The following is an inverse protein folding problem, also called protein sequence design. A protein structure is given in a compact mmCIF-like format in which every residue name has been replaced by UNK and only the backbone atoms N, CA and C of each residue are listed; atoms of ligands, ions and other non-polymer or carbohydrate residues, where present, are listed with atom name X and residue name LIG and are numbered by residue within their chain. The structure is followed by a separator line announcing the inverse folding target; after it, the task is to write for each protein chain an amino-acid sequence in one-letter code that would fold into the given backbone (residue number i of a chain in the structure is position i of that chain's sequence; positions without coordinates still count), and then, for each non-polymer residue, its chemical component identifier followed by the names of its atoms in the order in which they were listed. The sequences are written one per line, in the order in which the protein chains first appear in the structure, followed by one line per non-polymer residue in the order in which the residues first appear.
data_IF_641217751119
#
_entry.id   IF_641217751119
#
_cell.length_a   1.000
_cell.length_b   1.000
_cell.length_c   1.000
_cell.angle_alpha   90.00
_cell.angle_beta   90.00
_cell.angle_gamma   90.00
#
_symmetry.space_group_name_H-M   'P 1'
#
loop_
_entity.id
_entity.type
_entity.pdbx_description
1 polymer ?
#
# COMPACT_ATOMS: atom_id res chain seq x y z
N UNK A 1 25.64 4.15 10.66
CA UNK A 1 24.94 2.34 11.42
C UNK A 1 24.33 2.64 10.16
N UNK A 2 24.70 1.72 8.79
CA UNK A 2 24.04 0.86 7.83
C UNK A 2 23.18 0.16 8.45
N UNK A 3 21.63 0.15 7.93
CA UNK A 3 20.76 -0.66 8.27
C UNK A 3 20.36 -2.01 7.44
N UNK A 4 21.00 -3.33 8.43
CA UNK A 4 21.06 -4.47 7.86
C UNK A 4 19.76 -4.98 6.66
N UNK A 5 19.81 -4.79 5.74
CA UNK A 5 18.64 -5.19 5.13
C UNK A 5 18.24 -6.95 5.52
N UNK A 6 17.37 -7.16 6.25
CA UNK A 6 17.17 -8.68 7.19
C UNK A 6 17.03 -9.30 5.34
N UNK A 7 17.76 -10.39 5.58
CA UNK A 7 17.68 -11.38 4.72
C UNK A 7 16.43 -12.21 4.95
N UNK A 8 15.40 -11.78 4.21
CA UNK A 8 13.74 -12.60 4.39
C UNK A 8 14.17 -14.02 3.46
N UNK A 9 14.31 -15.14 4.55
CA UNK A 9 14.60 -16.76 3.94
C UNK A 9 12.94 -17.08 3.09
N UNK A 10 13.57 -17.56 1.97
CA UNK A 10 12.18 -17.87 1.40
C UNK A 10 11.50 -18.95 1.79
N UNK A 11 10.42 -18.37 2.49
CA UNK A 11 9.66 -19.47 3.09
C UNK A 11 8.64 -20.54 1.78
N UNK A 12 8.77 -21.45 2.10
CA UNK A 12 8.10 -22.20 0.22
C UNK A 12 6.92 -22.80 1.14
N UNK A 13 5.58 -22.36 -0.12
CA UNK A 13 4.65 -22.82 0.53
C UNK A 13 3.62 -24.00 -0.28
N UNK A 14 3.11 -25.31 0.05
CA UNK A 14 2.45 -26.01 -0.82
C UNK A 14 1.48 -25.67 -0.94
N UNK A 15 0.82 -25.54 -2.04
CA UNK A 15 -0.96 -25.27 -1.73
C UNK A 15 -1.56 -26.44 -2.75
N UNK A 16 -2.26 -26.82 -2.83
CA UNK A 16 -3.21 -28.05 -3.79
C UNK A 16 -4.27 -27.47 -4.68
N UNK A 17 -4.07 -27.63 -5.77
CA UNK A 17 -4.92 -26.58 -6.60
C UNK A 17 -5.78 -27.82 -7.91
N UNK A 18 -7.09 -27.30 -7.97
CA UNK A 18 -7.32 -28.48 -9.58
C UNK A 18 -6.24 -28.46 -10.70
N UNK A 19 -6.53 -29.38 -11.18
CA UNK A 19 -5.76 -29.81 -12.19
C UNK A 19 -5.66 -28.55 -13.94
N UNK A 20 -7.09 -27.54 -13.67
CA UNK A 20 -7.49 -26.80 -14.73
C UNK A 20 -6.91 -25.64 -14.19
N UNK A 21 -6.86 -25.09 -13.03
CA UNK A 21 -6.07 -24.13 -12.79
C UNK A 21 -4.43 -24.63 -12.73
N UNK A 22 -4.14 -25.82 -12.71
CA UNK A 22 -2.44 -26.21 -13.08
C UNK A 22 -2.22 -25.59 -14.49
N UNK A 23 -2.81 -25.99 -15.14
CA UNK A 23 -2.93 -25.93 -16.48
C UNK A 23 -2.87 -24.41 -16.72
N UNK A 24 -3.60 -23.88 -16.43
CA UNK A 24 -4.30 -22.11 -17.00
C UNK A 24 -2.54 -21.55 -16.43
N UNK A 25 -2.17 -21.71 -15.33
CA UNK A 25 -0.97 -21.27 -14.70
C UNK A 25 0.19 -21.56 -15.31
N UNK A 26 0.19 -22.64 -15.63
CA UNK A 26 1.64 -23.01 -16.85
C UNK A 26 1.22 -22.57 -18.29
N UNK A 27 0.45 -22.55 -18.67
CA UNK A 27 -0.15 -21.07 -20.08
C UNK A 27 0.56 -20.11 -19.63
N UNK A 28 0.37 -19.25 -18.57
CA UNK A 28 0.40 -18.35 -18.07
C UNK A 28 2.12 -17.55 -17.66
N UNK A 29 2.71 -18.73 -17.42
CA UNK A 29 3.95 -18.85 -17.07
C UNK A 29 4.48 -18.60 -18.52
N UNK A 30 4.50 -19.68 -19.05
CA UNK A 30 4.75 -19.65 -20.60
C UNK A 30 4.50 -18.46 -21.46
N UNK A 31 3.87 -17.36 -21.42
CA UNK A 31 2.84 -16.19 -22.19
C UNK A 31 3.73 -15.34 -21.86
N UNK A 32 3.98 -15.18 -20.65
CA UNK A 32 4.78 -13.73 -19.55
C UNK A 32 6.54 -14.37 -19.73
N UNK A 33 7.25 -15.67 -19.96
CA UNK A 33 8.49 -15.99 -19.97
C UNK A 33 8.81 -15.79 -18.58
N UNK A 34 7.87 -16.15 -17.68
CA UNK A 34 8.45 -16.73 -16.39
C UNK A 34 8.45 -18.19 -15.13
N UNK A 35 8.61 -18.25 -14.18
CA UNK A 35 8.30 -19.75 -13.86
C UNK A 35 6.85 -19.54 -13.43
N UNK A 36 6.59 -20.78 -12.93
CA UNK A 36 5.13 -20.86 -12.35
C UNK A 36 4.90 -20.13 -10.91
N UNK A 37 6.12 -20.70 -10.50
CA UNK A 37 6.14 -19.59 -8.76
C UNK A 37 6.12 -18.11 -8.41
N UNK A 38 6.61 -17.58 -10.13
CA UNK A 38 6.29 -16.61 -9.83
C UNK A 38 5.63 -15.87 -10.41
N UNK A 39 4.50 -16.38 -11.59
CA UNK A 39 3.12 -16.40 -11.51
C UNK A 39 2.56 -16.18 -10.63
N UNK A 40 2.62 -17.39 -9.66
CA UNK A 40 1.70 -17.88 -8.35
C UNK A 40 1.85 -16.70 -7.48
N UNK A 41 3.50 -16.00 -7.56
CA UNK A 41 3.63 -15.07 -6.44
C UNK A 41 2.63 -13.72 -6.75
N UNK A 42 2.99 -12.95 -8.47
CA UNK A 42 2.40 -11.95 -8.77
C UNK A 42 0.75 -12.23 -8.51
N UNK A 43 0.17 -13.25 -8.83
CA UNK A 43 -0.87 -13.37 -8.82
C UNK A 43 -1.24 -13.28 -7.41
N UNK A 44 -0.55 -13.81 -6.56
CA UNK A 44 -1.31 -13.70 -4.85
C UNK A 44 -1.08 -12.26 -4.03
N UNK A 45 -0.18 -11.81 -4.64
CA UNK A 45 0.42 -10.49 -4.45
C UNK A 45 -0.62 -9.20 -5.14
N UNK A 46 -1.16 -9.66 -6.38
CA UNK A 46 -2.32 -8.76 -6.47
C UNK A 46 -3.72 -8.92 -5.49
N UNK A 47 -3.77 -10.15 -5.35
CA UNK A 47 -5.03 -10.62 -4.63
C UNK A 47 -5.04 -10.12 -3.38
N UNK A 48 -4.14 -10.47 -2.65
CA UNK A 48 -3.59 -10.58 -1.15
C UNK A 48 -3.28 -8.81 -0.79
N UNK A 49 -2.46 -8.55 -1.83
CA UNK A 49 -1.97 -6.75 -1.40
C UNK A 49 -3.15 -5.72 -1.93
N UNK A 50 -4.41 -6.03 -1.81
CA UNK A 50 -5.03 -4.72 -1.84
C UNK A 50 -5.13 -4.65 -0.47
N UNK A 51 -4.85 -5.17 0.61
CA UNK A 51 -5.15 -4.74 1.57
C UNK A 51 -4.03 -4.17 2.62
N UNK A 52 -2.98 -4.22 2.38
CA UNK A 52 -1.86 -4.01 3.02
C UNK A 52 -1.37 -2.68 2.89
N UNK A 53 -1.37 -2.20 1.31
CA UNK A 53 -0.73 -1.03 1.04
C UNK A 53 -1.95 0.43 1.01
N UNK A 54 -3.04 0.23 1.41
CA UNK A 54 -3.83 1.56 1.38
C UNK A 54 -4.72 1.53 3.27
N UNK A 55 -4.50 0.54 3.80
CA UNK A 55 -5.05 0.68 5.09
C UNK A 55 -4.44 2.02 5.90
N UNK A 56 -3.66 2.32 6.07
CA UNK A 56 -2.56 3.32 6.48
C UNK A 56 -2.68 4.46 5.84
N UNK A 57 -2.59 4.64 4.85
CA UNK A 57 -3.50 6.14 3.87
C UNK A 57 -4.25 6.30 3.97
N UNK A 58 -5.36 5.38 3.76
CA UNK A 58 -7.16 5.73 3.72
C UNK A 58 -7.42 5.95 5.06
N UNK A 59 -6.80 5.66 6.58
CA UNK A 59 -6.90 5.64 7.52
C UNK A 59 -6.82 6.97 7.97
N UNK A 60 -5.52 7.53 6.96
CA UNK A 60 -4.73 8.91 7.15
C UNK A 60 -5.91 10.10 6.76
N UNK A 61 -6.15 9.46 5.39
CA UNK A 61 -7.04 10.32 4.94
C UNK A 61 -8.57 10.42 5.48
N UNK A 62 -8.84 9.28 6.01
CA UNK A 62 -10.32 9.66 6.40
C UNK A 62 -10.36 10.03 8.10
N UNK A 63 -8.89 9.92 8.38
CA UNK A 63 -8.81 10.97 10.03
C UNK A 63 -8.79 12.56 9.60
N UNK A 64 -8.01 12.84 8.57
CA UNK A 64 -7.79 14.19 7.83
C UNK A 64 -9.03 14.91 7.39
N UNK A 65 -9.83 13.57 6.76
CA UNK A 65 -11.41 14.58 6.31
C UNK A 65 -12.37 14.43 7.57
N UNK A 66 -12.04 13.84 8.21
CA UNK A 66 -12.71 14.18 10.18
C UNK A 66 -12.37 15.34 10.28
N UNK A 67 -10.86 15.60 10.44
CA UNK A 67 -10.27 16.34 11.20
C UNK A 67 -10.99 17.92 10.34
N UNK A 68 -10.67 17.98 9.36
CA UNK A 68 -11.02 18.78 8.46
C UNK A 68 -12.80 19.41 8.21
N UNK A 69 -13.12 18.89 8.48
CA UNK A 69 -15.11 19.01 8.89
C UNK A 69 -15.43 20.03 9.93
N UNK A 70 -14.66 19.44 10.76
CA UNK A 70 -14.80 20.46 12.07
C UNK A 70 -14.97 22.02 12.09
N UNK A 71 -15.67 22.89 12.38
CA UNK A 71 -16.70 23.80 12.27
C UNK A 71 -15.08 24.59 12.87
N UNK A 72 -15.00 24.41 13.71
CA UNK A 72 -13.91 25.01 15.07
C UNK A 72 -11.97 25.28 14.37
N UNK A 73 -12.09 24.62 13.39
CA UNK A 73 -10.75 24.23 12.53
C UNK A 73 -10.73 25.00 11.86
N UNK A 74 -11.51 25.16 10.64
CA UNK A 74 -11.74 26.18 9.93
C UNK A 74 -11.32 27.41 10.36
N UNK A 75 -12.07 27.85 11.37
CA UNK A 75 -12.11 29.33 12.51
C UNK A 75 -10.50 29.25 13.01
N UNK A 76 -9.94 28.01 13.35
CA UNK A 76 -8.37 28.46 13.64
C UNK A 76 -7.82 28.85 12.83
N UNK A 77 -7.17 27.91 11.56
CA UNK A 77 -6.98 28.48 10.26
C UNK A 77 -7.37 29.57 9.78
N UNK A 78 -8.23 30.18 9.66
CA UNK A 78 -8.61 31.34 9.56
C UNK A 78 -8.12 32.35 10.01
N UNK A 79 -8.71 32.16 11.70
CA UNK A 79 -7.57 32.60 12.81
C UNK A 79 -6.10 32.85 12.80
N UNK A 80 -5.29 31.74 12.41
CA UNK A 80 -3.60 31.76 11.66
C UNK A 80 -3.44 32.46 10.76
N UNK A 81 -4.29 32.60 9.80
CA UNK A 81 -4.19 33.55 8.27
C UNK A 81 -4.13 34.99 9.06
N UNK A 82 -5.09 35.28 9.58
CA UNK A 82 -5.42 36.68 9.82
C UNK A 82 -4.32 37.44 10.96
N UNK A 83 -3.58 36.37 11.64
CA UNK A 83 -2.93 37.00 12.81
C UNK A 83 -1.67 36.82 11.97
N UNK A 84 -1.04 36.11 11.43
CA UNK A 84 -0.15 35.80 10.45
C UNK A 84 0.66 36.88 10.19
N UNK A 85 1.87 37.77 11.07
CA UNK A 85 2.60 38.67 11.19
C UNK A 85 3.35 38.56 9.66
N UNK A 86 2.99 38.66 8.36
CA UNK A 86 3.62 38.90 6.97
C UNK A 86 4.86 39.60 7.19
N UNK A 87 4.88 40.53 7.98
CA UNK A 87 5.83 41.76 7.82
C UNK A 87 7.60 41.31 8.67
N UNK A 88 7.30 40.06 9.53
CA UNK A 88 9.11 39.82 9.81
C UNK A 88 9.83 38.69 9.84
N UNK A 89 10.53 38.26 8.86
CA UNK A 89 11.04 37.13 8.68
C UNK A 89 12.54 38.50 7.77
N UNK A 90 13.52 38.88 8.27
CA UNK A 90 14.86 39.32 8.13
C UNK A 90 16.06 38.93 8.42
#
# INVERSE_FOLDING_TARGET
MTMSRAEKTPAVLTIRIDTDLTRSLAREARRRRKTKSEVAREILTAGLGLEKGNLIAQEARRQSLLVSRRRSEKETLGFIEQTADTRGWK
#
